data_IF_031525015247
#
_entry.id   IF_031525015247
#
_cell.length_a   1.000
_cell.length_b   1.000
_cell.length_c   1.000
_cell.angle_alpha   90.00
_cell.angle_beta   90.00
_cell.angle_gamma   90.00
#
_symmetry.space_group_name_H-M   'P 1'
#
loop_
_entity.id
_entity.type
_entity.pdbx_description
1 polymer ?
#
# COMPACT_ATOMS: atom_id res chain seq x y z
N UNK A 1 -17.39 16.41 24.04
CA UNK A 1 -16.09 17.13 24.45
C UNK A 1 -15.73 15.97 25.69
N UNK A 2 -13.85 15.73 25.41
CA UNK A 2 -13.06 15.86 24.55
C UNK A 2 -12.07 14.60 24.77
N UNK A 3 -12.03 13.19 23.95
CA UNK A 3 -11.53 12.01 24.32
C UNK A 3 -9.93 12.29 23.93
N UNK A 4 -9.53 12.27 24.93
CA UNK A 4 -7.54 12.93 24.96
C UNK A 4 -7.33 11.88 24.29
N UNK A 5 -6.81 11.38 23.14
CA UNK A 5 -6.24 10.44 22.19
C UNK A 5 -4.77 11.25 23.07
N UNK A 6 -4.03 10.47 23.38
CA UNK A 6 -3.03 10.11 23.99
C UNK A 6 -1.77 9.66 22.55
N UNK A 7 -1.05 10.68 22.42
CA UNK A 7 -0.18 10.40 21.30
C UNK A 7 1.05 9.97 22.06
N UNK A 8 1.48 8.60 21.78
CA UNK A 8 3.05 8.58 22.69
C UNK A 8 3.77 9.50 22.30
N UNK A 9 4.57 10.01 23.19
CA UNK A 9 5.42 11.29 23.16
C UNK A 9 6.45 10.27 23.39
N UNK A 10 7.35 10.17 22.25
CA UNK A 10 8.85 9.90 21.48
C UNK A 10 9.85 10.75 22.33
N UNK A 11 9.63 10.54 23.72
CA UNK A 11 10.73 10.70 24.40
C UNK A 11 12.14 9.56 24.06
N UNK A 12 12.61 9.29 23.02
CA UNK A 12 13.61 9.11 23.02
C UNK A 12 15.13 10.01 22.82
N UNK A 13 16.15 10.20 23.72
CA UNK A 13 17.08 10.90 23.92
C UNK A 13 17.83 10.43 22.66
N UNK A 14 18.21 11.24 21.60
CA UNK A 14 19.73 10.57 20.60
C UNK A 14 19.94 11.78 20.36
N UNK A 15 21.53 12.18 21.46
CA UNK A 15 22.30 13.28 21.09
C UNK A 15 23.19 13.37 20.10
N UNK A 16 23.97 13.05 19.40
CA UNK A 16 24.55 12.85 18.69
C UNK A 16 24.08 12.34 17.47
N UNK A 17 23.64 12.54 15.93
CA UNK A 17 23.38 12.17 14.80
C UNK A 17 23.45 13.00 14.03
N UNK A 18 24.38 13.52 12.80
CA UNK A 18 24.63 14.25 11.80
C UNK A 18 23.26 14.39 11.30
N UNK A 19 22.98 15.62 10.27
CA UNK A 19 22.04 16.16 9.47
C UNK A 19 21.29 15.12 9.38
N UNK A 20 19.79 14.95 10.04
CA UNK A 20 18.94 14.05 9.38
C UNK A 20 18.46 14.89 8.64
N UNK A 21 18.31 14.51 7.62
CA UNK A 21 17.91 14.71 6.31
C UNK A 21 16.02 14.78 6.38
N UNK A 22 14.86 15.69 6.79
CA UNK A 22 14.06 15.60 7.00
C UNK A 22 13.63 15.11 6.19
N UNK A 23 13.95 14.52 5.21
CA UNK A 23 12.83 14.15 4.31
C UNK A 23 11.60 13.10 5.13
N UNK A 24 11.38 13.47 6.47
CA UNK A 24 9.85 13.00 6.99
C UNK A 24 8.79 13.00 5.88
N UNK A 25 8.57 11.86 5.37
CA UNK A 25 7.24 11.46 4.74
C UNK A 25 6.23 11.74 5.17
N UNK A 26 5.50 12.55 4.64
CA UNK A 26 4.04 13.29 4.76
C UNK A 26 3.16 12.01 5.20
N UNK A 27 2.24 11.99 5.94
CA UNK A 27 1.55 10.68 6.25
C UNK A 27 0.83 10.62 4.86
N UNK A 28 0.60 11.72 3.89
CA UNK A 28 0.12 11.41 2.43
C UNK A 28 1.13 10.50 1.61
N UNK A 29 2.44 10.90 1.59
CA UNK A 29 3.71 10.21 1.33
C UNK A 29 3.48 8.42 1.76
N UNK A 30 3.34 8.22 2.89
CA UNK A 30 3.25 6.67 3.86
C UNK A 30 1.94 5.80 3.28
N UNK A 31 1.15 6.84 2.41
CA UNK A 31 0.09 5.71 2.31
C UNK A 31 0.58 5.12 0.51
N UNK A 32 0.41 3.68 1.43
CA UNK A 32 0.62 2.97 -0.27
C UNK A 32 -0.32 3.50 -0.90
N UNK A 33 -0.22 3.85 -2.48
CA UNK A 33 -0.87 3.82 -3.31
C UNK A 33 -2.22 2.59 -3.53
N UNK A 34 -3.33 2.71 -3.32
CA UNK A 34 -3.94 1.69 -3.58
C UNK A 34 -3.83 0.94 -4.73
N UNK A 35 -3.18 -0.62 -4.82
CA UNK A 35 -2.91 -1.18 -5.50
C UNK A 35 -3.99 -1.38 -6.19
N UNK A 36 -4.33 -1.50 -7.79
CA UNK A 36 -5.57 -1.89 -8.11
C UNK A 36 -6.05 -3.23 -8.08
N UNK A 37 -6.96 -3.62 -7.43
CA UNK A 37 -7.68 -4.78 -6.99
C UNK A 37 -7.30 -5.54 -8.40
N UNK A 38 -7.54 -5.61 -9.35
CA UNK A 38 -7.59 -5.84 -10.70
C UNK A 38 -5.75 -6.69 -10.85
N UNK A 39 -4.66 -5.58 -10.41
CA UNK A 39 -3.06 -5.87 -10.66
C UNK A 39 -3.20 -6.67 -9.86
N UNK A 40 -3.53 -6.86 -8.53
CA UNK A 40 -3.30 -7.98 -7.53
C UNK A 40 -3.96 -9.00 -7.71
N UNK A 41 -4.81 -9.42 -8.08
CA UNK A 41 -5.50 -10.56 -8.55
C UNK A 41 -5.01 -11.34 -9.81
N UNK A 42 -5.09 -10.38 -10.72
CA UNK A 42 -4.02 -10.86 -12.22
C UNK A 42 -2.53 -11.41 -11.70
N UNK A 43 -2.18 -11.27 -10.77
CA UNK A 43 -0.59 -11.40 -10.65
C UNK A 43 -0.73 -12.86 -9.73
N UNK A 44 -1.85 -12.89 -8.80
CA UNK A 44 -2.05 -13.87 -7.94
C UNK A 44 -2.67 -15.21 -9.18
N UNK A 45 -3.51 -15.08 -9.89
CA UNK A 45 -3.82 -15.90 -10.45
C UNK A 45 -3.16 -16.78 -11.31
N UNK A 46 -2.00 -15.40 -12.44
CA UNK A 46 -1.24 -16.25 -13.29
C UNK A 46 -0.31 -16.83 -12.32
N UNK A 47 0.26 -16.63 -11.37
CA UNK A 47 1.37 -17.66 -10.67
C UNK A 47 0.75 -18.69 -9.97
N UNK A 48 -0.46 -18.79 -9.51
CA UNK A 48 -1.18 -20.04 -8.61
C UNK A 48 -1.86 -20.77 -9.89
N UNK A 49 -2.15 -20.56 -11.28
CA UNK A 49 -2.26 -21.28 -12.38
C UNK A 49 -1.19 -21.83 -13.76
N UNK A 50 -0.60 -20.98 -13.61
CA UNK A 50 1.22 -20.86 -14.57
C UNK A 50 0.50 -20.33 -15.89
N UNK A 51 -0.25 -19.71 -15.63
CA UNK A 51 -0.92 -18.66 -17.02
C UNK A 51 -0.30 -17.07 -17.60
N UNK A 52 0.06 -17.00 -18.38
CA UNK A 52 0.27 -15.79 -18.76
C UNK A 52 -0.27 -14.85 -18.21
N UNK A 53 -0.04 -13.60 -18.11
CA UNK A 53 -0.26 -12.28 -16.94
C UNK A 53 -2.03 -12.05 -18.05
N UNK A 54 -1.24 -12.04 -19.46
CA UNK A 54 -2.40 -11.30 -20.15
C UNK A 54 -3.62 -12.38 -20.03
N UNK A 55 -3.66 -13.87 -19.81
CA UNK A 55 -4.73 -14.75 -19.95
C UNK A 55 -5.33 -14.63 -18.29
N UNK A 56 -4.42 -14.05 -17.57
CA UNK A 56 -4.92 -13.79 -15.92
C UNK A 56 -5.58 -12.52 -15.89
N UNK A 57 -5.59 -11.50 -16.79
CA UNK A 57 -5.95 -10.26 -17.00
C UNK A 57 -7.35 -10.49 -17.39
N UNK A 58 -7.85 -11.20 -18.49
CA UNK A 58 -9.00 -11.36 -19.19
C UNK A 58 -10.05 -12.50 -18.24
N UNK A 59 -9.42 -12.97 -17.14
CA UNK A 59 -9.75 -13.54 -16.34
C UNK A 59 -10.71 -12.76 -15.41
N UNK A 60 -9.62 -11.93 -15.18
CA UNK A 60 -10.21 -11.11 -13.53
C UNK A 60 -11.16 -10.09 -14.48
N UNK A 61 -11.11 -9.59 -15.66
CA UNK A 61 -12.45 -8.88 -16.54
C UNK A 61 -13.48 -9.87 -16.43
N UNK A 62 -13.65 -10.75 -16.88
CA UNK A 62 -14.53 -11.93 -17.26
C UNK A 62 -15.48 -11.67 -15.27
N UNK A 63 -14.28 -12.18 -14.42
CA UNK A 63 -14.91 -12.35 -12.74
C UNK A 63 -15.58 -10.99 -12.67
N UNK A 64 -15.56 -9.90 -13.33
CA UNK A 64 -15.86 -8.52 -12.44
C UNK A 64 -14.56 -7.97 -11.65
N UNK A 65 -13.39 -8.65 -11.47
CA UNK A 65 -12.57 -8.41 -10.36
C UNK A 65 -11.68 -6.93 -10.48
N UNK A 66 -12.35 -6.07 -9.89
CA UNK A 66 -11.64 -4.55 -9.71
C UNK A 66 -12.74 -3.62 -9.97
N UNK A 67 -13.79 -3.49 -10.31
CA UNK A 67 -15.51 -2.92 -10.46
C UNK A 67 -15.63 -2.45 -12.01
N UNK A 68 -16.57 -3.02 -12.54
CA UNK A 68 -17.03 -2.19 -13.96
C UNK A 68 -16.22 -1.02 -13.93
N UNK A 69 -15.84 -0.57 -15.14
CA UNK A 69 -15.68 0.54 -15.78
C UNK A 69 -17.30 1.60 -16.14
#
# INVERSE_FOLDING_TARGET
MSDITETPHLLGSSKNGGSVIQNGWSPSEYRNPPLPATNLTTSIIAKRFGLPIATARVVCELAGIGGAA
#
